data_IF_549004985489
#
_entry.id   IF_549004985489
#
_cell.length_a   1.000
_cell.length_b   1.000
_cell.length_c   1.000
_cell.angle_alpha   90.00
_cell.angle_beta   90.00
_cell.angle_gamma   90.00
#
_symmetry.space_group_name_H-M   'P 1'
#
loop_
_entity.id
_entity.type
_entity.pdbx_description
1 polymer ?
#
# COMPACT_ATOMS: atom_id res chain seq x y z
N UNK A 1 43.94 -10.69 8.00
CA UNK A 1 43.92 -9.64 8.63
C UNK A 1 42.49 -8.87 7.49
N UNK A 2 41.47 -9.08 7.19
CA UNK A 2 40.47 -9.06 6.28
C UNK A 2 40.22 -7.48 6.14
N UNK A 3 39.58 -7.22 4.41
CA UNK A 3 39.20 -6.15 4.07
C UNK A 3 37.76 -5.59 4.73
N UNK A 4 37.09 -6.52 5.66
CA UNK A 4 36.00 -6.64 6.38
C UNK A 4 36.08 -5.69 7.70
N UNK A 5 37.42 -5.58 8.29
CA UNK A 5 37.61 -5.08 9.17
C UNK A 5 37.98 -3.93 8.94
N UNK A 6 38.29 -3.77 7.57
CA UNK A 6 39.28 -2.22 7.40
C UNK A 6 37.86 -1.29 6.82
N UNK A 7 36.78 -2.15 6.71
CA UNK A 7 35.60 -1.03 6.07
C UNK A 7 34.87 -0.66 7.76
N UNK A 8 34.45 -2.02 8.23
CA UNK A 8 34.33 -1.50 9.99
C UNK A 8 34.69 -0.36 10.73
N UNK A 9 36.29 -0.41 10.63
CA UNK A 9 36.81 0.54 11.28
C UNK A 9 36.73 1.48 10.77
N UNK A 10 36.88 2.48 9.22
CA UNK A 10 36.51 3.28 9.01
C UNK A 10 35.50 4.03 8.61
N UNK A 11 34.51 3.44 9.08
CA UNK A 11 32.97 4.17 9.65
C UNK A 11 33.18 4.36 11.41
N UNK A 12 34.16 3.84 11.89
CA UNK A 12 34.37 4.21 13.30
C UNK A 12 35.06 5.17 13.98
N UNK A 13 35.99 6.15 12.84
CA UNK A 13 36.61 7.08 13.13
C UNK A 13 35.90 8.64 12.52
N UNK A 14 35.10 8.48 11.98
CA UNK A 14 34.38 9.78 11.59
C UNK A 14 33.68 10.53 13.26
N UNK A 15 34.23 10.60 13.94
CA UNK A 15 34.26 11.28 15.33
C UNK A 15 34.85 12.71 15.51
N UNK A 16 34.04 14.32 15.21
CA UNK A 16 34.24 14.73 15.51
C UNK A 16 33.00 15.82 14.93
N UNK A 17 32.29 16.09 16.15
CA UNK A 17 31.39 17.33 15.74
C UNK A 17 30.11 16.72 16.35
N UNK A 18 29.16 17.28 17.23
CA UNK A 18 28.30 16.79 18.19
C UNK A 18 26.97 17.81 17.48
N UNK A 19 25.90 17.39 17.66
CA UNK A 19 24.46 17.50 17.36
C UNK A 19 23.99 17.28 15.83
N UNK A 20 23.22 16.11 16.03
CA UNK A 20 21.93 15.83 15.07
C UNK A 20 21.88 14.10 15.76
N UNK A 21 20.70 14.20 16.51
CA UNK A 21 19.62 13.49 17.35
C UNK A 21 19.35 11.81 16.68
N UNK A 22 20.46 10.59 17.63
CA UNK A 22 18.90 9.46 17.30
C UNK A 22 19.38 8.64 16.02
N UNK A 23 18.71 9.55 15.49
CA UNK A 23 18.57 8.72 13.66
C UNK A 23 19.91 8.36 13.07
N UNK A 24 21.10 8.77 13.28
CA UNK A 24 22.25 8.43 12.86
C UNK A 24 22.76 6.99 13.56
N UNK A 25 22.61 6.63 14.74
CA UNK A 25 22.63 5.39 15.37
C UNK A 25 21.61 4.75 14.95
N UNK A 26 20.52 4.84 14.97
CA UNK A 26 19.43 3.83 13.90
C UNK A 26 19.89 3.55 12.62
N UNK A 27 20.44 4.46 11.98
CA UNK A 27 21.04 3.97 10.28
C UNK A 27 22.47 3.29 10.90
N UNK A 28 23.06 3.50 11.76
CA UNK A 28 24.19 2.28 12.01
C UNK A 28 23.99 1.38 12.42
N UNK A 29 22.78 0.74 13.47
CA UNK A 29 22.39 -0.06 13.57
C UNK A 29 22.09 -0.98 12.80
N UNK A 30 20.54 -0.57 12.21
CA UNK A 30 20.09 -1.32 10.80
C UNK A 30 21.25 -1.34 9.50
N UNK A 31 22.29 -0.26 9.30
CA UNK A 31 23.27 -0.94 8.43
C UNK A 31 24.18 -1.96 9.46
N UNK A 32 24.56 -2.44 10.17
CA UNK A 32 24.90 -3.43 11.33
C UNK A 32 24.26 -4.77 11.57
N UNK A 33 22.75 -4.92 11.29
CA UNK A 33 22.07 -5.76 10.84
C UNK A 33 21.99 -6.63 9.55
N UNK A 34 22.08 -5.40 8.46
CA UNK A 34 21.83 -5.56 7.05
C UNK A 34 23.55 -6.24 5.95
N UNK A 35 24.60 -5.62 7.04
CA UNK A 35 25.86 -6.33 6.85
C UNK A 35 26.07 -7.80 7.01
N UNK A 36 25.43 -8.39 8.29
CA UNK A 36 24.89 -9.93 9.17
C UNK A 36 24.23 -10.63 8.41
N UNK A 37 23.42 -10.52 7.20
CA UNK A 37 22.69 -11.23 6.44
C UNK A 37 23.64 -12.36 5.59
N UNK A 38 23.74 -13.35 6.30
CA UNK A 38 24.20 -14.56 5.77
C UNK A 38 23.45 -14.96 4.85
N UNK A 39 22.16 -14.30 5.16
CA UNK A 39 20.86 -14.21 4.35
C UNK A 39 20.69 -13.93 2.37
N UNK A 40 21.33 -12.20 2.85
CA UNK A 40 21.64 -11.70 1.42
C UNK A 40 22.96 -12.92 0.33
N UNK A 41 23.77 -13.07 1.17
CA UNK A 41 24.72 -13.80 0.98
C UNK A 41 24.46 -15.26 0.03
N UNK A 42 23.45 -15.79 0.62
CA UNK A 42 22.89 -17.81 -0.19
C UNK A 42 21.62 -17.38 -0.26
N UNK A 43 21.50 -16.09 -0.23
CA UNK A 43 19.94 -15.39 -1.35
C UNK A 43 20.92 -15.47 -3.08
N UNK A 44 22.14 -14.33 -2.95
CA UNK A 44 22.79 -14.51 -4.31
C UNK A 44 23.83 -15.76 -4.57
N UNK A 45 24.09 -16.04 -3.31
CA UNK A 45 24.79 -17.45 -4.25
C UNK A 45 24.04 -18.52 -5.21
N UNK A 46 22.76 -18.45 -5.26
CA UNK A 46 22.08 -18.96 -6.32
C UNK A 46 22.56 -18.72 -7.75
N UNK A 47 23.05 -17.31 -7.66
CA UNK A 47 23.31 -16.27 -8.83
C UNK A 47 24.62 -16.41 -9.10
N UNK A 48 25.49 -16.55 -8.58
CA UNK A 48 27.00 -17.03 -8.95
C UNK A 48 27.45 -18.06 -8.93
N UNK A 49 27.23 -19.17 -8.50
CA UNK A 49 27.61 -20.44 -8.17
C UNK A 49 28.78 -19.86 -7.00
N UNK A 50 29.00 -18.82 -6.36
CA UNK A 50 30.25 -19.06 -5.45
C UNK A 50 29.61 -17.56 -4.47
N UNK A 51 29.78 -18.15 -3.10
CA UNK A 51 29.89 -17.41 -1.71
C UNK A 51 30.43 -16.14 -1.83
N UNK A 52 31.36 -16.49 -2.54
CA UNK A 52 32.69 -14.76 -2.43
C UNK A 52 31.93 -14.10 -3.39
N UNK A 53 31.86 -14.74 -4.47
CA UNK A 53 31.16 -13.98 -5.11
C UNK A 53 29.81 -12.80 -4.85
N UNK A 54 29.08 -13.76 -4.93
CA UNK A 54 27.60 -12.98 -3.86
C UNK A 54 27.66 -12.15 -2.67
N UNK A 55 28.80 -12.34 -1.83
CA UNK A 55 29.42 -11.33 -0.86
C UNK A 55 29.61 -10.53 -1.26
N UNK A 56 30.42 -10.17 -2.79
CA UNK A 56 31.09 -9.20 -3.40
C UNK A 56 30.18 -7.93 -3.62
N UNK A 57 28.87 -9.05 -4.56
CA UNK A 57 28.08 -8.05 -5.44
C UNK A 57 27.21 -7.55 -3.80
N UNK A 58 26.96 -8.28 -2.91
CA UNK A 58 26.18 -7.65 -2.16
C UNK A 58 26.50 -6.34 -1.50
N UNK A 59 27.94 -6.65 -0.75
CA UNK A 59 28.97 -5.23 -0.63
C UNK A 59 28.60 -4.08 -1.40
N UNK A 60 28.89 -4.20 -2.90
CA UNK A 60 28.38 -3.32 -3.86
C UNK A 60 27.46 -2.55 -4.23
N UNK A 61 26.40 -3.45 -3.88
CA UNK A 61 25.09 -3.09 -4.03
C UNK A 61 24.53 -1.90 -3.08
N UNK A 62 24.95 -2.76 -1.93
CA UNK A 62 24.85 -1.43 -0.38
C UNK A 62 25.67 -0.30 -0.48
N UNK A 63 26.76 -0.37 -1.12
CA UNK A 63 28.09 0.85 -0.82
C UNK A 63 27.52 1.71 -2.04
N UNK A 64 26.75 1.12 -2.62
CA UNK A 64 26.16 1.97 -4.04
C UNK A 64 24.58 3.16 -3.65
N UNK A 65 23.82 2.20 -2.93
CA UNK A 65 22.31 2.78 -2.20
C UNK A 65 23.31 3.59 -1.31
N UNK A 66 23.63 3.68 -0.67
CA UNK A 66 24.41 4.30 0.87
C UNK A 66 24.39 5.58 0.05
N UNK A 67 25.13 5.45 -1.35
CA UNK A 67 25.86 6.86 -1.65
C UNK A 67 24.63 7.55 -2.30
N UNK A 68 23.82 7.06 -2.72
CA UNK A 68 22.88 7.47 -3.33
C UNK A 68 21.77 8.38 -2.70
N UNK A 69 21.03 7.36 -1.41
CA UNK A 69 20.16 7.33 -0.67
C UNK A 69 20.00 7.76 0.96
N UNK A 70 20.00 8.94 1.12
CA UNK A 70 20.45 9.66 2.72
C UNK A 70 19.29 9.96 3.13
N UNK A 71 17.52 9.56 2.89
CA UNK A 71 16.32 9.52 3.74
C UNK A 71 16.27 7.97 4.72
N UNK A 72 16.39 8.63 5.74
CA UNK A 72 15.79 7.27 6.68
C UNK A 72 14.44 6.54 6.43
N UNK A 73 13.54 7.74 6.47
CA UNK A 73 12.11 7.10 6.36
C UNK A 73 12.03 6.08 4.88
N UNK A 74 13.32 6.41 3.95
CA UNK A 74 13.31 5.62 2.71
C UNK A 74 13.46 4.18 2.71
N UNK A 75 14.68 4.15 4.09
CA UNK A 75 15.43 2.82 4.54
C UNK A 75 14.57 2.57 5.36
N UNK A 76 13.62 2.95 6.11
CA UNK A 76 12.86 2.16 7.35
C UNK A 76 11.62 1.19 5.98
N UNK A 77 10.92 2.42 5.48
CA UNK A 77 9.94 1.99 4.08
C UNK A 77 10.69 0.62 3.00
N UNK A 78 11.84 0.74 3.14
CA UNK A 78 12.16 -0.38 2.11
C UNK A 78 13.17 -1.33 2.46
N UNK A 79 13.17 -1.35 3.64
CA UNK A 79 14.28 -2.04 4.49
C UNK A 79 13.87 -3.55 4.22
N UNK A 80 12.71 -4.42 4.17
CA UNK A 80 12.60 -5.54 3.90
C UNK A 80 12.65 -5.63 2.41
N UNK A 81 12.54 -5.11 1.43
CA UNK A 81 13.20 -5.32 0.29
C UNK A 81 14.66 -4.94 -0.39
N UNK A 82 15.24 -4.55 0.12
CA UNK A 82 16.72 -4.68 0.42
C UNK A 82 17.44 -5.23 0.66
N UNK A 83 17.24 -6.65 1.26
CA UNK A 83 17.75 -7.85 1.90
C UNK A 83 17.59 -8.95 0.48
N UNK A 84 15.97 -8.63 0.02
CA UNK A 84 15.73 -9.35 -1.19
C UNK A 84 16.50 -9.64 -2.45
N UNK A 85 17.01 -11.17 -2.62
CA UNK A 85 17.62 -11.67 -3.96
C UNK A 85 17.63 -11.09 -5.09
N UNK A 86 16.62 -11.11 -5.49
CA UNK A 86 15.65 -10.25 -6.84
C UNK A 86 15.90 -8.64 -7.00
N UNK A 87 15.92 -8.30 -5.68
CA UNK A 87 15.97 -6.96 -5.91
C UNK A 87 17.50 -6.51 -5.93
N UNK A 88 18.60 -7.36 -5.69
CA UNK A 88 20.19 -6.97 -5.72
C UNK A 88 20.20 -7.48 -6.83
N UNK A 89 20.06 -8.22 -7.35
CA UNK A 89 20.19 -8.83 -8.92
C UNK A 89 19.69 -7.87 -9.89
N UNK A 90 18.10 -7.25 -9.56
CA UNK A 90 17.58 -6.37 -10.75
C UNK A 90 18.73 -5.28 -10.78
N UNK A 91 19.02 -4.80 -9.57
CA UNK A 91 20.23 -3.48 -9.31
C UNK A 91 21.33 -3.51 -9.66
N UNK A 92 22.13 -4.82 -9.58
CA UNK A 92 23.22 -5.03 -10.43
C UNK A 92 22.96 -5.58 -12.10
N UNK A 93 22.11 -5.83 -12.77
CA UNK A 93 21.87 -5.89 -14.10
C UNK A 93 21.53 -4.20 -14.31
N UNK A 94 20.52 -4.08 -13.61
CA UNK A 94 20.55 -2.18 -14.22
C UNK A 94 21.91 -1.25 -14.50
N UNK A 95 22.76 -2.00 -13.05
CA UNK A 95 24.25 -1.16 -13.14
C UNK A 95 25.05 -1.80 -14.06
N UNK A 96 24.55 -2.69 -14.99
CA UNK A 96 25.64 -3.75 -15.42
C UNK A 96 27.21 -4.35 -14.97
N UNK A 97 26.19 -4.74 -13.46
CA UNK A 97 27.08 -5.25 -13.25
C UNK A 97 27.37 -6.97 -13.18
N UNK A 98 25.86 -7.38 -13.50
CA UNK A 98 25.96 -8.79 -13.84
C UNK A 98 25.70 -8.97 -14.88
N UNK A 99 25.85 -9.49 -16.06
CA UNK A 99 25.21 -9.93 -17.41
C UNK A 99 23.37 -10.32 -17.37
N UNK A 100 23.12 -9.84 -18.21
CA UNK A 100 21.68 -10.29 -18.21
C UNK A 100 21.67 -11.32 -18.34
N UNK A 101 20.47 -11.89 -17.87
CA UNK A 101 20.10 -13.11 -17.89
C UNK A 101 20.07 -14.04 -19.72
N UNK A 102 20.95 -14.71 -19.80
CA UNK A 102 21.26 -15.71 -20.90
C UNK A 102 19.85 -15.81 -21.62
N UNK A 103 19.58 -16.02 -22.60
CA UNK A 103 18.01 -16.36 -22.61
C UNK A 103 18.14 -18.12 -23.02
N UNK A 104 17.40 -18.06 -22.11
CA UNK A 104 17.06 -20.23 -21.68
C UNK A 104 17.71 -20.69 -20.33
N UNK A 105 18.69 -19.91 -19.58
CA UNK A 105 18.90 -20.31 -18.33
C UNK A 105 17.53 -20.40 -17.71
N UNK A 106 17.04 -21.19 -17.19
CA UNK A 106 15.43 -21.37 -16.44
C UNK A 106 16.00 -21.31 -15.17
N UNK A 107 15.55 -20.13 -14.51
CA UNK A 107 15.32 -20.50 -13.29
C UNK A 107 14.96 -21.86 -12.82
N UNK A 108 15.14 -22.57 -11.31
CA UNK A 108 14.79 -23.54 -11.10
C UNK A 108 13.62 -23.34 -10.64
N UNK A 109 12.47 -24.28 -10.96
CA UNK A 109 11.32 -24.42 -10.21
C UNK A 109 11.08 -25.51 -9.47
N UNK A 110 10.14 -24.67 -7.97
CA UNK A 110 10.46 -25.35 -7.32
C UNK A 110 8.50 -25.88 -6.99
N UNK A 111 8.50 -27.82 -7.49
CA UNK A 111 7.29 -28.35 -7.38
C UNK A 111 7.13 -28.40 -6.02
N UNK A 112 5.02 -28.48 -6.07
CA UNK A 112 4.75 -28.67 -4.58
C UNK A 112 3.84 -29.65 -4.99
N UNK A 113 3.36 -30.43 -4.43
CA UNK A 113 2.49 -31.33 -4.52
C UNK A 113 1.28 -31.50 -3.49
N UNK A 114 0.40 -31.54 -3.78
CA UNK A 114 -0.82 -32.25 -2.90
C UNK A 114 -1.07 -32.73 -1.84
N UNK A 115 -1.24 -32.99 -0.75
CA UNK A 115 -1.42 -33.90 0.21
C UNK A 115 -2.40 -35.58 -0.03
N UNK A 116 -3.43 -35.09 -0.98
CA UNK A 116 -4.06 -36.07 -1.66
C UNK A 116 -3.72 -36.81 -2.52
N UNK A 117 -2.62 -36.64 -3.04
CA UNK A 117 -1.67 -37.62 -3.69
C UNK A 117 -2.15 -37.42 -5.30
N UNK A 118 -3.63 -37.38 -5.60
CA UNK A 118 -4.26 -37.33 -6.40
C UNK A 118 -3.87 -35.68 -7.42
N UNK A 119 -2.96 -36.02 -8.49
CA UNK A 119 -2.19 -34.85 -9.04
C UNK A 119 -3.16 -34.51 -10.39
N UNK A 120 -4.21 -34.39 -10.30
CA UNK A 120 -5.20 -33.32 -11.74
C UNK A 120 -3.89 -32.37 -12.16
N UNK A 121 -2.83 -32.32 -13.03
CA UNK A 121 -2.12 -31.06 -13.80
C UNK A 121 -1.54 -30.59 -12.86
N UNK A 122 -0.37 -29.79 -13.41
CA UNK A 122 0.91 -29.14 -13.44
C UNK A 122 0.46 -27.39 -13.48
N UNK A 123 0.10 -26.25 -12.46
CA UNK A 123 0.01 -25.11 -12.76
C UNK A 123 0.90 -24.37 -12.02
N UNK A 124 2.08 -23.13 -13.18
CA UNK A 124 2.93 -22.41 -13.24
C UNK A 124 2.27 -21.30 -12.47
N UNK A 125 3.27 -20.66 -11.65
CA UNK A 125 2.80 -19.43 -10.83
C UNK A 125 4.06 -18.50 -10.69
N UNK A 126 4.07 -17.63 -11.16
CA UNK A 126 4.88 -16.48 -11.25
C UNK A 126 4.25 -15.14 -10.57
N UNK A 127 5.28 -14.56 -10.15
CA UNK A 127 5.34 -13.08 -9.66
C UNK A 127 5.73 -12.44 -10.06
N UNK A 128 4.96 -10.70 -11.22
CA UNK A 128 5.82 -9.80 -11.76
C UNK A 128 5.76 -8.90 -10.48
N UNK A 129 6.78 -7.63 -10.00
CA UNK A 129 6.62 -7.00 -9.16
C UNK A 129 6.43 -5.66 -9.78
N UNK A 130 5.89 -4.27 -9.13
CA UNK A 130 6.19 -3.13 -9.09
C UNK A 130 7.19 -2.98 -9.13
N UNK A 131 8.67 -2.09 -10.24
CA UNK A 131 9.64 -1.69 -9.71
C UNK A 131 9.33 -0.28 -8.61
N UNK A 132 8.63 0.39 -8.72
CA UNK A 132 7.89 1.34 -7.45
C UNK A 132 7.70 1.07 -6.07
N UNK A 133 7.00 0.20 -6.27
CA UNK A 133 6.21 -0.98 -5.15
C UNK A 133 6.17 -1.93 -4.90
N UNK A 134 7.46 -2.38 -4.66
CA UNK A 134 7.54 -4.12 -4.80
C UNK A 134 6.52 -4.99 -3.99
N UNK A 135 5.89 -4.44 -2.98
CA UNK A 135 5.19 -5.39 -2.48
C UNK A 135 3.14 -5.35 -3.22
N UNK A 136 3.32 -4.68 -4.56
CA UNK A 136 2.48 -4.88 -5.31
C UNK A 136 2.85 -5.07 -6.95
N UNK A 137 1.74 -5.64 -7.92
CA UNK A 137 2.02 -6.11 -9.06
C UNK A 137 1.06 -7.27 -9.12
N UNK A 138 1.38 -7.90 -9.83
CA UNK A 138 0.96 -9.54 -10.66
C UNK A 138 1.00 -11.05 -10.36
N UNK A 139 0.07 -11.47 -10.18
CA UNK A 139 0.41 -12.91 -10.03
C UNK A 139 -0.34 -13.53 -10.91
N UNK A 140 1.12 -14.25 -12.22
CA UNK A 140 0.43 -14.95 -13.37
C UNK A 140 0.58 -16.37 -12.80
N UNK A 141 -0.78 -17.11 -13.10
CA UNK A 141 -0.88 -18.73 -13.31
C UNK A 141 -1.42 -19.05 -14.61
N UNK A 142 -0.24 -20.09 -15.09
CA UNK A 142 -0.61 -20.82 -16.32
C UNK A 142 -0.79 -21.92 -15.84
N UNK A 143 -1.68 -22.59 -16.26
CA UNK A 143 -2.47 -24.06 -16.83
C UNK A 143 -2.39 -24.53 -17.96
N UNK A 144 -1.46 -25.64 -17.93
CA UNK A 144 -1.51 -26.57 -19.41
C UNK A 144 -1.38 -27.97 -19.38
N UNK A 145 -2.46 -28.47 -20.14
CA UNK A 145 -3.45 -27.57 -21.28
C UNK A 145 -4.89 -27.42 -20.26
N UNK A 146 -5.19 -27.76 -19.20
CA UNK A 146 -6.94 -27.68 -19.24
C UNK A 146 -7.05 -25.99 -18.08
N UNK A 147 -8.32 -25.36 -18.49
CA UNK A 147 -8.49 -24.69 -18.06
C UNK A 147 -9.19 -24.30 -16.91
N UNK A 148 -8.36 -24.09 -15.58
CA UNK A 148 -8.92 -24.27 -14.32
C UNK A 148 -10.63 -23.47 -14.47
N UNK A 149 -11.21 -24.35 -13.14
CA UNK A 149 -12.75 -23.90 -12.70
C UNK A 149 -12.62 -22.50 -12.57
N UNK A 150 -13.73 -21.52 -13.52
CA UNK A 150 -13.86 -20.02 -13.05
C UNK A 150 -14.65 -19.39 -12.14
N UNK A 151 -15.36 -20.62 -11.61
CA UNK A 151 -15.41 -20.19 -9.78
C UNK A 151 -14.07 -20.54 -8.96
N UNK A 152 -13.54 -21.19 -9.09
CA UNK A 152 -12.23 -21.20 -8.49
C UNK A 152 -11.28 -19.51 -8.52
N UNK A 153 -11.71 -19.38 -10.00
CA UNK A 153 -10.94 -18.40 -10.73
C UNK A 153 -11.00 -16.88 -9.77
N UNK A 154 -12.25 -17.15 -10.05
CA UNK A 154 -12.98 -15.43 -9.55
C UNK A 154 -13.31 -15.67 -7.76
N UNK A 155 -13.00 -16.38 -7.33
CA UNK A 155 -13.19 -16.68 -5.68
C UNK A 155 -11.43 -16.38 -5.27
N UNK A 156 -10.14 -16.33 -5.89
CA UNK A 156 -9.27 -16.02 -5.62
C UNK A 156 -8.66 -14.72 -6.37
N UNK A 157 -9.74 -14.17 -6.95
CA UNK A 157 -9.71 -12.65 -7.95
C UNK A 157 -8.81 -12.78 -9.13
N UNK A 158 -8.38 -13.99 -9.28
CA UNK A 158 -8.17 -13.90 -10.78
C UNK A 158 -8.86 -13.52 -12.31
N UNK A 159 -8.28 -12.74 -12.92
CA UNK A 159 -8.97 -12.35 -14.22
C UNK A 159 -8.04 -13.20 -15.41
N UNK A 160 -9.35 -14.43 -15.99
CA UNK A 160 -8.96 -14.59 -17.41
C UNK A 160 -8.16 -13.82 -18.56
N UNK A 161 -6.89 -13.87 -18.96
CA UNK A 161 -6.66 -13.13 -19.69
C UNK A 161 -6.38 -14.05 -20.95
N UNK A 162 -6.16 -15.04 -21.28
CA UNK A 162 -5.95 -15.86 -22.50
C UNK A 162 -6.56 -17.29 -22.00
N UNK A 163 -7.00 -18.54 -22.96
CA UNK A 163 -7.08 -19.18 -21.88
C UNK A 163 -5.93 -20.38 -21.45
N UNK A 164 -6.22 -21.17 -20.12
CA UNK A 164 -5.69 -21.22 -19.70
C UNK A 164 -4.67 -20.54 -18.58
N UNK A 165 -5.18 -19.24 -18.99
CA UNK A 165 -3.76 -18.26 -18.21
C UNK A 165 -4.62 -17.00 -17.62
N UNK A 166 -3.50 -16.96 -16.39
CA UNK A 166 -5.03 -15.90 -15.53
C UNK A 166 -4.02 -14.80 -14.51
N UNK A 167 -4.38 -13.90 -14.07
CA UNK A 167 -3.69 -12.79 -13.55
C UNK A 167 -4.34 -12.40 -12.38
N UNK A 168 -3.84 -12.10 -11.25
CA UNK A 168 -4.43 -11.67 -9.86
C UNK A 168 -3.64 -10.47 -9.73
N UNK A 169 -4.07 -9.16 -9.59
CA UNK A 169 -3.83 -7.84 -9.77
C UNK A 169 -3.87 -7.23 -8.12
N UNK A 170 -2.44 -7.04 -7.64
CA UNK A 170 -2.21 -6.78 -6.27
C UNK A 170 -1.62 -6.03 -6.10
N UNK A 171 -2.60 -4.65 -4.89
CA UNK A 171 -2.18 -3.34 -5.11
C UNK A 171 -2.24 -2.80 -3.74
N UNK A 172 -1.90 -1.82 -3.18
CA UNK A 172 -1.94 -1.11 -1.80
C UNK A 172 -2.88 -2.09 -0.94
N UNK A 173 -3.99 -1.98 -1.44
CA UNK A 173 -4.94 -2.80 -0.84
C UNK A 173 -5.29 -4.07 -0.51
N UNK A 174 -4.66 -4.73 -0.88
CA UNK A 174 -4.45 -6.07 -1.07
C UNK A 174 -3.32 -6.66 -0.14
N UNK A 175 -2.38 -6.00 0.49
CA UNK A 175 -1.33 -6.35 0.96
C UNK A 175 0.06 -6.61 0.67
N UNK A 176 0.50 -6.94 0.92
CA UNK A 176 2.08 -7.93 0.08
C UNK A 176 1.44 -8.86 -1.04
N UNK A 177 2.43 -8.19 -2.22
CA UNK A 177 2.24 -9.85 -3.38
C UNK A 177 2.61 -11.29 -2.68
N UNK A 178 3.19 -11.05 -2.00
CA UNK A 178 3.84 -12.83 -1.88
C UNK A 178 2.37 -13.52 -1.02
N UNK A 179 1.84 -12.51 -0.04
CA UNK A 179 0.63 -12.99 1.07
C UNK A 179 -0.33 -13.27 -0.41
N UNK A 180 -0.32 -12.75 -1.16
CA UNK A 180 -1.55 -13.08 -1.97
C UNK A 180 -1.18 -13.91 -3.19
N UNK A 181 0.10 -14.68 -3.41
CA UNK A 181 0.56 -15.22 -3.89
C UNK A 181 0.23 -16.85 -3.26
N UNK A 182 0.87 -16.41 -2.17
CA UNK A 182 0.52 -18.09 -1.66
C UNK A 182 -1.15 -18.29 -0.73
N UNK A 183 -1.60 -17.36 -0.72
CA UNK A 183 -3.08 -17.52 -0.95
C UNK A 183 -3.74 -18.55 -1.97
N UNK A 184 -3.16 -17.85 -3.18
CA UNK A 184 -3.71 -18.75 -4.43
C UNK A 184 -2.82 -19.85 -4.87
N UNK A 185 -1.61 -20.08 -4.39
CA UNK A 185 -0.73 -21.67 -4.29
C UNK A 185 -1.41 -22.77 -3.11
N UNK A 186 -2.04 -21.52 -2.44
CA UNK A 186 -2.62 -23.09 -1.31
C UNK A 186 -3.76 -23.52 -1.56
N UNK A 187 -4.30 -22.46 -2.23
CA UNK A 187 -6.28 -22.71 -2.70
C UNK A 187 -6.09 -23.73 -3.87
N UNK A 188 -5.14 -23.64 -4.94
CA UNK A 188 -4.68 -24.03 -6.00
C UNK A 188 -4.70 -25.99 -5.83
N UNK A 189 -3.05 -25.66 -4.30
CA UNK A 189 -3.20 -27.29 -3.51
C UNK A 189 -4.14 -27.77 -3.44
N UNK A 190 -4.89 -27.02 -2.39
CA UNK A 190 -5.71 -27.51 -1.82
C UNK A 190 -7.27 -28.16 -2.84
N UNK A 191 -7.15 -27.47 -3.98
CA UNK A 191 -8.04 -28.03 -5.07
C UNK A 191 -7.49 -29.09 -6.09
N UNK A 192 -6.50 -29.47 -5.38
CA UNK A 192 -5.65 -30.85 -5.93
C UNK A 192 -4.85 -30.90 -7.00
N UNK A 193 -4.19 -29.59 -7.47
CA UNK A 193 -3.47 -29.02 -8.68
C UNK A 193 -1.79 -29.44 -7.90
N UNK A 194 -0.85 -29.45 -8.70
CA UNK A 194 0.60 -29.45 -8.75
C UNK A 194 1.07 -27.89 -8.82
N UNK A 195 1.87 -27.64 -8.14
CA UNK A 195 2.17 -26.19 -8.51
C UNK A 195 3.62 -25.95 -8.98
N UNK A 196 4.06 -25.38 -9.61
CA UNK A 196 5.18 -25.12 -10.37
C UNK A 196 5.76 -23.72 -9.80
N UNK A 197 6.42 -23.27 -9.15
CA UNK A 197 6.86 -21.85 -9.02
C UNK A 197 8.15 -21.77 -8.75
N UNK A 198 8.09 -20.16 -9.73
CA UNK A 198 9.82 -19.81 -9.72
C UNK A 198 10.65 -19.11 -8.38
N UNK A 199 9.93 -19.04 -7.33
CA UNK A 199 10.64 -18.35 -6.32
C UNK A 199 10.25 -18.88 -4.82
N UNK A 200 11.57 -19.35 -4.40
CA UNK A 200 11.57 -19.72 -2.92
C UNK A 200 10.89 -19.22 -1.88
N UNK A 201 10.41 -17.51 -1.75
CA UNK A 201 9.79 -16.98 -0.70
C UNK A 201 8.43 -17.23 -0.55
N UNK A 202 7.94 -17.57 -1.73
CA UNK A 202 6.80 -18.59 -2.52
C UNK A 202 6.36 -19.50 -1.77
N UNK A 203 7.70 -20.68 -2.30
CA UNK A 203 7.36 -21.92 -2.09
C UNK A 203 7.22 -21.67 -0.05
N UNK A 204 8.43 -21.25 0.35
CA UNK A 204 8.42 -21.42 1.82
C UNK A 204 7.13 -21.24 2.25
N UNK A 205 6.37 -19.97 2.06
CA UNK A 205 5.34 -19.60 2.60
C UNK A 205 3.86 -20.19 2.58
N UNK A 206 4.22 -20.99 0.70
CA UNK A 206 2.78 -21.93 1.14
C UNK A 206 3.15 -23.42 2.03
N UNK A 207 4.12 -23.89 2.01
CA UNK A 207 4.60 -24.76 3.06
C UNK A 207 4.02 -24.28 4.47
N UNK A 208 4.63 -23.23 5.06
CA UNK A 208 4.34 -23.00 6.21
C UNK A 208 2.89 -22.63 6.45
N UNK A 209 2.14 -22.19 5.31
CA UNK A 209 0.53 -21.84 5.60
C UNK A 209 0.54 -20.67 6.08
N UNK A 210 1.71 -19.28 5.90
CA UNK A 210 2.02 -18.16 6.82
C UNK A 210 1.51 -17.23 5.71
N UNK A 211 1.21 -16.11 5.94
CA UNK A 211 0.42 -15.30 5.20
C UNK A 211 -0.46 -14.10 5.95
N UNK A 212 -0.38 -13.22 5.68
CA UNK A 212 -1.12 -12.05 6.34
C UNK A 212 -2.47 -12.14 5.71
N UNK A 213 -4.05 -11.90 6.10
CA UNK A 213 -5.19 -12.01 5.42
C UNK A 213 -4.91 -10.42 4.77
N UNK A 214 -5.71 -10.67 3.56
CA UNK A 214 -6.30 -9.20 3.10
C UNK A 214 -6.73 -8.83 3.96
N UNK A 215 -6.30 -7.50 4.03
CA UNK A 215 -7.18 -6.27 5.07
C UNK A 215 -8.63 -5.98 4.43
N UNK A 216 -9.59 -5.37 4.97
CA UNK A 216 -11.27 -5.55 4.70
C UNK A 216 -11.40 -3.81 4.80
N UNK A 217 -10.83 -3.31 5.73
CA UNK A 217 -11.19 -2.03 5.98
C UNK A 217 -10.58 -0.70 5.80
N UNK A 218 -10.61 -0.02 4.61
CA UNK A 218 -9.72 1.08 3.72
C UNK A 218 -10.57 2.04 3.72
N UNK A 219 -9.43 3.39 3.98
CA UNK A 219 -10.59 4.59 3.38
C UNK A 219 -9.75 4.92 2.29
N UNK A 220 -10.18 5.51 1.48
CA UNK A 220 -9.98 5.61 -0.36
C UNK A 220 -9.89 7.31 -0.74
N UNK A 221 -8.83 7.55 -1.23
CA UNK A 221 -9.56 8.79 -2.13
C UNK A 221 -10.96 8.79 -3.34
N UNK A 222 -11.44 10.29 -2.73
CA UNK A 222 -12.34 9.96 -3.50
C UNK A 222 -11.99 11.35 -5.42
N UNK A 223 -12.67 10.90 -6.65
CA UNK A 223 -12.76 12.20 -7.63
C UNK A 223 -12.86 13.45 -7.05
N UNK A 224 -13.45 13.38 -6.10
CA UNK A 224 -14.13 14.74 -5.36
C UNK A 224 -13.30 15.13 -3.96
N UNK A 225 -12.45 16.44 -4.34
CA UNK A 225 -11.16 16.81 -3.50
C UNK A 225 -11.37 16.89 -2.03
N UNK A 226 -13.01 17.20 -1.66
CA UNK A 226 -13.61 17.62 -0.22
C UNK A 226 -14.40 16.12 0.55
N UNK A 227 -14.00 15.06 -0.34
CA UNK A 227 -14.53 13.48 0.13
C UNK A 227 -13.41 12.76 0.07
N UNK A 228 -13.93 11.77 1.04
CA UNK A 228 -12.93 10.59 1.17
C UNK A 228 -14.12 8.62 0.73
N UNK A 229 -13.51 8.05 0.34
CA UNK A 229 -14.79 6.74 0.49
C UNK A 229 -14.26 5.72 1.49
N UNK A 230 -15.40 4.63 2.05
CA UNK A 230 -15.10 3.84 3.18
C UNK A 230 -15.27 3.17 2.51
N UNK A 231 -14.38 2.12 2.38
CA UNK A 231 -14.31 0.28 1.64
C UNK A 231 -14.43 -0.65 2.83
N UNK A 232 -15.35 -0.77 2.81
CA UNK A 232 -16.17 -2.07 4.23
C UNK A 232 -16.96 -3.44 3.70
N UNK A 233 -16.84 -4.49 3.92
CA UNK A 233 -17.88 -5.20 4.07
C UNK A 233 -19.02 -5.22 4.47
N UNK A 234 -20.08 -5.39 4.06
CA UNK A 234 -21.90 -4.87 4.43
C UNK A 234 -22.23 -5.29 5.97
N UNK A 235 -21.87 -4.69 6.54
CA UNK A 235 -22.45 -5.60 8.37
C UNK A 235 -23.01 -4.14 8.78
N UNK A 236 -24.00 -4.14 9.46
CA UNK A 236 -25.51 -2.74 9.92
C UNK A 236 -24.58 -2.67 11.13
N UNK A 237 -23.71 -2.89 11.66
CA UNK A 237 -23.45 -2.34 12.76
C UNK A 237 -22.17 -1.13 12.68
N UNK A 238 -21.50 -1.53 11.86
CA UNK A 238 -19.61 -0.70 11.34
C UNK A 238 -21.03 0.25 10.41
N UNK A 239 -21.70 -0.04 9.35
CA UNK A 239 -22.52 0.89 8.53
C UNK A 239 -23.53 1.99 9.57
N UNK A 240 -23.96 1.38 10.46
CA UNK A 240 -24.24 2.53 11.24
C UNK A 240 -23.28 3.43 11.95
N UNK A 241 -22.48 3.20 12.58
CA UNK A 241 -21.43 3.70 12.68
C UNK A 241 -20.62 4.67 12.24
N UNK A 242 -20.05 4.11 10.72
CA UNK A 242 -19.81 5.35 9.65
C UNK A 242 -20.75 6.40 9.60
N UNK A 243 -21.71 6.21 9.16
CA UNK A 243 -22.96 6.93 9.37
C UNK A 243 -23.42 8.72 10.61
N UNK A 244 -22.69 7.62 11.90
CA UNK A 244 -22.79 8.43 12.62
C UNK A 244 -21.55 9.25 12.75
N UNK A 245 -20.71 9.21 11.94
CA UNK A 245 -19.11 9.63 12.29
C UNK A 245 -19.36 10.64 10.72
N UNK A 246 -20.36 10.85 10.70
CA UNK A 246 -20.97 11.64 9.30
C UNK A 246 -20.68 10.99 7.88
N UNK A 247 -20.27 9.92 8.32
CA UNK A 247 -20.65 8.99 6.31
C UNK A 247 -21.48 9.60 5.83
N UNK A 248 -21.77 9.15 4.53
CA UNK A 248 -23.29 8.79 3.62
C UNK A 248 -23.65 7.93 2.56
N UNK A 249 -24.75 7.19 2.27
CA UNK A 249 -24.27 6.60 1.15
C UNK A 249 -24.84 7.26 -0.19
N UNK A 250 -24.02 7.60 -1.33
CA UNK A 250 -24.01 8.51 -2.48
C UNK A 250 -24.76 7.27 -3.55
N UNK A 251 -25.32 6.48 -3.19
CA UNK A 251 -25.98 4.92 -4.06
C UNK A 251 -25.02 4.45 -4.75
N UNK A 252 -23.70 4.52 -4.70
CA UNK A 252 -23.15 3.39 -4.87
C UNK A 252 -21.73 3.20 -3.74
N UNK A 253 -21.22 3.84 -3.32
CA UNK A 253 -20.56 3.70 -2.06
C UNK A 253 -20.39 4.67 -0.63
N UNK A 254 -19.99 4.69 0.42
CA UNK A 254 -19.87 5.57 1.11
C UNK A 254 -18.80 6.58 1.19
N UNK A 255 -19.65 7.56 1.63
CA UNK A 255 -18.65 8.84 1.43
C UNK A 255 -18.68 9.83 2.82
N UNK A 256 -17.22 10.06 3.27
CA UNK A 256 -16.89 11.14 4.44
C UNK A 256 -16.28 12.46 3.62
N UNK A 257 -16.28 13.46 4.77
CA UNK A 257 -16.24 14.65 4.24
C UNK A 257 -14.41 14.75 4.75
N UNK A 258 -13.59 15.15 4.11
CA UNK A 258 -12.03 15.46 4.41
C UNK A 258 -11.84 16.24 5.89
N UNK A 259 -12.99 17.29 5.72
CA UNK A 259 -13.03 17.99 6.96
C UNK A 259 -13.19 17.12 8.41
N UNK A 260 -13.51 15.77 8.49
CA UNK A 260 -14.26 15.40 9.61
C UNK A 260 -12.97 14.56 9.90
N UNK A 261 -11.60 14.77 10.07
CA UNK A 261 -10.40 14.68 10.02
C UNK A 261 -10.49 13.43 11.57
N UNK A 262 -10.71 13.93 12.81
CA UNK A 262 -10.76 13.32 14.02
C UNK A 262 -11.37 11.97 13.74
N UNK A 263 -13.02 12.47 13.32
CA UNK A 263 -13.72 10.95 13.09
C UNK A 263 -13.16 9.78 12.26
N UNK A 264 -12.09 10.23 11.08
CA UNK A 264 -12.11 9.74 10.37
C UNK A 264 -10.84 8.60 11.00
N UNK A 265 -10.28 9.20 11.88
CA UNK A 265 -8.70 8.89 12.67
C UNK A 265 -9.21 7.85 14.09
N UNK A 266 -10.60 8.09 14.22
CA UNK A 266 -11.26 7.69 15.25
C UNK A 266 -11.46 6.07 14.59
N UNK A 267 -12.56 6.53 13.47
CA UNK A 267 -12.55 5.26 12.73
C UNK A 267 -11.15 4.23 12.51
N UNK A 268 -10.36 4.89 12.58
CA UNK A 268 -9.45 3.86 11.93
C UNK A 268 -8.55 3.37 12.89
N UNK A 269 -8.32 4.08 14.57
CA UNK A 269 -8.19 3.31 15.57
C UNK A 269 -8.87 2.21 16.23
N UNK A 270 -10.44 2.75 16.23
CA UNK A 270 -10.90 1.83 16.89
C UNK A 270 -11.35 0.75 16.22
N UNK A 271 -11.82 0.42 14.57
CA UNK A 271 -12.20 -0.27 13.98
C UNK A 271 -10.78 -1.11 13.08
N UNK A 272 -9.57 -0.45 13.11
CA UNK A 272 -8.63 -0.86 12.16
C UNK A 272 -8.54 -0.21 11.21
N UNK A 273 -9.35 0.87 10.71
CA UNK A 273 -9.04 1.10 8.79
C UNK A 273 -7.95 1.79 8.32
N UNK A 274 -7.36 1.49 7.32
CA UNK A 274 -6.02 1.81 6.97
C UNK A 274 -6.69 2.97 5.51
N UNK A 275 -5.53 3.56 5.95
CA UNK A 275 -5.63 5.13 4.94
C UNK A 275 -4.93 4.79 3.53
N UNK A 276 -5.40 4.24 2.36
CA UNK A 276 -3.85 4.51 1.27
C UNK A 276 -3.40 5.99 1.37
N UNK A 277 -2.79 5.18 0.46
CA UNK A 277 -1.52 6.29 0.64
C UNK A 277 -1.34 7.94 0.00
N UNK A 278 -2.41 7.92 -1.00
CA UNK A 278 -3.10 8.95 -1.75
C UNK A 278 -4.23 9.71 -0.80
N UNK A 279 -5.06 9.18 0.11
CA UNK A 279 -6.20 9.24 1.18
C UNK A 279 -5.33 10.15 2.15
N UNK A 280 -4.32 9.68 2.80
CA UNK A 280 -3.68 9.80 4.06
C UNK A 280 -2.63 11.28 3.47
N UNK A 281 -2.34 11.26 2.05
CA UNK A 281 -1.75 13.02 1.36
C UNK A 281 -2.56 13.63 1.60
N UNK A 282 -4.38 12.99 0.90
CA UNK A 282 -5.19 14.01 1.33
C UNK A 282 -5.78 14.81 2.64
N UNK A 283 -5.21 13.90 3.95
CA UNK A 283 -5.79 14.34 4.84
C UNK A 283 -5.16 15.17 5.94
N UNK A 284 -3.50 15.12 4.98
CA UNK A 284 -2.52 15.80 5.27
C UNK A 284 -2.75 17.03 5.23
N UNK A 285 -2.93 17.11 3.67
CA UNK A 285 -3.01 18.96 2.92
C UNK A 285 -4.18 19.42 3.30
N UNK A 286 -4.94 19.05 3.98
CA UNK A 286 -6.11 19.63 4.38
C UNK A 286 -5.71 19.68 6.01
N UNK A 287 -5.40 19.32 6.92
CA UNK A 287 -4.66 19.87 8.05
C UNK A 287 -4.13 20.85 7.78
N UNK A 288 -2.78 20.58 6.75
CA UNK A 288 -2.23 21.93 6.58
C UNK A 288 -2.61 23.10 6.23
N UNK A 289 -3.85 23.53 5.55
CA UNK A 289 -4.52 24.52 4.56
C UNK A 289 -5.13 24.89 5.98
N UNK A 290 -5.75 23.86 7.50
CA UNK A 290 -6.42 23.91 7.95
C UNK A 290 -5.95 25.59 9.09
N UNK A 291 -4.59 24.65 9.50
CA UNK A 291 -3.49 25.14 9.93
C UNK A 291 -3.21 26.76 9.64
N UNK A 292 -3.29 27.15 8.76
CA UNK A 292 -2.98 28.08 8.00
C UNK A 292 -4.46 28.97 7.79
N UNK A 293 -5.27 28.83 7.55
CA UNK A 293 -6.55 29.26 7.28
C UNK A 293 -7.10 30.39 8.13
N UNK A 294 -7.15 31.79 7.74
CA UNK A 294 -7.51 33.10 7.98
C UNK A 294 -8.83 33.10 8.89
N UNK A 295 -8.72 33.30 9.96
CA UNK A 295 -10.18 33.11 11.24
C UNK A 295 -10.81 34.30 10.29
N UNK A 296 -11.91 34.18 9.82
CA UNK A 296 -12.52 35.48 9.04
C UNK A 296 -13.67 35.32 10.09
N UNK A 297 -13.47 36.68 10.88
CA UNK A 297 -14.40 37.43 11.80
C UNK A 297 -14.98 38.56 11.02
N UNK A 298 -16.27 37.79 10.97
CA UNK A 298 -17.50 38.73 10.18
C UNK A 298 -18.19 39.72 11.37
N UNK A 299 -17.25 41.09 11.03
CA UNK A 299 -17.36 42.44 11.69
C UNK A 299 -18.55 42.67 11.37
N UNK A 300 -19.84 42.16 12.05
CA UNK A 300 -21.29 42.63 11.39
C UNK A 300 -21.07 44.28 12.32
N UNK A 301 -21.26 45.47 10.95
CA UNK A 301 -21.66 46.31 11.63
C UNK A 301 -22.83 46.15 11.91
N UNK A 302 -23.06 46.64 13.01
CA UNK A 302 -24.19 47.04 14.10
C UNK A 302 -25.27 47.87 12.85
N UNK A 303 -26.15 47.54 12.67
CA UNK A 303 -27.05 48.07 11.64
C UNK A 303 -27.14 49.75 12.58
N UNK A 304 -27.17 50.62 12.23
CA UNK A 304 -27.41 51.51 13.53
C UNK A 304 -28.85 51.43 13.67
N UNK A 305 -29.41 52.30 14.86
CA UNK A 305 -30.84 51.91 15.34
C UNK A 305 -31.69 53.12 14.49
N UNK A 306 -31.23 53.80 13.40
CA UNK A 306 -32.32 54.79 12.88
C UNK A 306 -31.84 54.37 11.53
N UNK A 307 -31.40 52.85 11.03
CA UNK A 307 -31.64 52.18 9.67
C UNK A 307 -32.88 51.24 9.77
N UNK A 308 -33.07 51.13 11.02
CA UNK A 308 -34.37 49.88 10.84
C UNK A 308 -35.60 50.73 11.48
N UNK A 309 -35.11 51.73 12.24
CA UNK A 309 -36.33 52.63 12.53
C UNK A 309 -36.97 53.25 10.82
N UNK A 310 -36.53 53.68 10.26
CA UNK A 310 -36.52 54.24 8.91
C UNK A 310 -37.31 52.92 8.29
N UNK A 311 -36.98 51.63 8.10
CA UNK A 311 -37.90 50.70 7.17
C UNK A 311 -38.71 50.52 7.82
N UNK A 312 -38.63 49.93 9.24
CA UNK A 312 -39.69 50.15 10.13
C UNK A 312 -41.11 51.15 9.85
N UNK A 313 -40.95 52.13 9.83
CA UNK A 313 -41.63 53.30 9.55
C UNK A 313 -42.03 53.58 8.05
N UNK A 314 -41.13 53.08 7.04
CA UNK A 314 -41.89 52.86 5.78
C UNK A 314 -42.63 51.54 5.30
N UNK A 315 -42.44 50.53 6.65
CA UNK A 315 -43.67 49.24 6.23
C UNK A 315 -44.94 49.37 6.86
N UNK A 316 -44.89 50.08 8.01
CA UNK A 316 -45.91 50.49 8.35
C UNK A 316 -46.79 51.44 7.74
N UNK A 317 -46.18 52.89 6.99
CA UNK A 317 -46.97 53.72 5.99
C UNK A 317 -47.06 53.14 4.76
N UNK A 318 -47.14 51.82 4.39
CA UNK A 318 -47.70 51.01 3.18
C UNK A 318 -49.37 51.54 3.63
N UNK A 319 -49.84 51.89 2.36
CA UNK A 319 -51.21 51.74 2.45
C UNK A 319 -51.64 50.35 2.14
N UNK A 320 -52.42 49.76 3.41
CA UNK A 320 -53.04 48.50 3.65
C UNK A 320 -53.83 48.54 1.94
N UNK A 321 -53.49 47.64 1.08
CA UNK A 321 -54.10 47.28 0.01
C UNK A 321 -55.38 45.90 0.82
N UNK A 322 -56.40 46.75 0.85
CA UNK A 322 -57.85 45.53 1.53
C UNK A 322 -58.05 44.75 -0.03
N UNK A 323 -57.82 43.14 0.45
CA UNK A 323 -58.07 42.58 -0.84
C UNK A 323 -59.57 42.85 -1.28
N UNK A 324 -59.70 42.85 -2.86
CA UNK A 324 -61.18 43.63 -3.02
C UNK A 324 -62.42 42.28 -2.55
N UNK A 325 -61.92 41.25 -2.32
CA UNK A 325 -62.65 40.29 -1.56
C UNK A 325 -63.14 40.54 -0.13
N UNK A 326 -62.63 41.38 0.19
CA UNK A 326 -62.81 41.77 1.57
C UNK A 326 -63.31 43.32 1.72
N UNK A 327 -63.61 43.74 0.70
CA UNK A 327 -64.69 44.84 0.39
C UNK A 327 -65.89 44.75 0.66
N UNK A 328 -66.80 45.39 1.45
CA UNK A 328 -67.57 45.58 1.59
C UNK A 328 -68.74 46.21 0.62
N UNK A 329 -69.27 45.53 -0.19
CA UNK A 329 -70.47 45.88 -0.94
C UNK A 329 -71.18 46.91 -0.74
N UNK A 330 -71.22 48.27 -1.43
CA UNK A 330 -72.07 49.45 -0.76
C UNK A 330 -73.37 49.78 -1.50
#
# INVERSE_FOLDING_TARGET
MHLTERVGIWLLTARAGVNANGELAQVAALKRELLHCNDISNAVGGLTGDISEARRLAARYMTALWTQENDISWWQTNSEYLAQPWFIQEYAQARGWLPAPQPGVMTPYYVLMPESGAASECVHMRIERHTSAPAQGEVYIEAAPEVLPGSLMRTLHCAQIDPGRYVRRVREVHGCIIDRAVEVGMALLEAGYRLSVQERALRDGILEGSYEPMHRYWIYESSQPELLYIGYPWEAKLHNYVRRAGGYWNGRRMEILVCQVDALEELALRYGFRFTSEARRRLDTWREASMQATIYRNRKRKPSMEAIQDEFVKLLNRPIQVPEDLQDEK
#
